data_IF_898617724869
#
_entry.id   IF_898617724869
#
_cell.length_a   1.000
_cell.length_b   1.000
_cell.length_c   1.000
_cell.angle_alpha   90.00
_cell.angle_beta   90.00
_cell.angle_gamma   90.00
#
_symmetry.space_group_name_H-M   'P 1'
#
loop_
_entity.id
_entity.type
_entity.pdbx_description
1 polymer ?
#
# COMPACT_ATOMS: atom_id res chain seq x y z
N UNK A 1 6.70 -10.39 6.12
CA UNK A 1 5.17 -9.36 6.51
C UNK A 1 4.40 -9.50 5.49
N UNK A 2 3.26 -9.91 5.54
CA UNK A 2 2.44 -9.90 4.76
C UNK A 2 1.87 -8.40 3.76
N UNK A 3 2.45 -7.95 2.82
CA UNK A 3 2.20 -6.82 2.26
C UNK A 3 0.96 -7.18 1.60
N UNK A 4 -0.13 -6.27 1.18
CA UNK A 4 -1.37 -6.61 0.25
C UNK A 4 -0.32 -5.82 -1.10
N UNK A 5 -0.42 -6.98 -2.11
CA UNK A 5 0.22 -6.48 -3.12
C UNK A 5 -1.20 -6.13 -4.29
N UNK A 6 -1.07 -4.82 -5.20
CA UNK A 6 -1.68 -4.57 -6.33
C UNK A 6 -2.73 -5.81 -7.33
N UNK A 7 -2.15 -6.74 -6.87
CA UNK A 7 -3.26 -8.19 -7.79
C UNK A 7 -3.78 -8.36 -6.87
N UNK A 8 -3.70 -8.47 -5.33
CA UNK A 8 -4.27 -8.86 -4.15
C UNK A 8 -5.72 -7.91 -4.01
N UNK A 9 -5.30 -6.67 -4.73
CA UNK A 9 -6.74 -5.54 -4.67
C UNK A 9 -7.46 -6.21 -5.89
N UNK A 10 -6.76 -6.45 -7.07
CA UNK A 10 -7.58 -6.41 -8.33
C UNK A 10 -8.41 -7.56 -8.43
N UNK A 11 -7.48 -8.23 -7.25
CA UNK A 11 -8.43 -9.54 -7.22
C UNK A 11 -9.29 -9.68 -6.38
N UNK A 12 -9.58 -8.89 -5.28
CA UNK A 12 -10.71 -8.85 -4.45
C UNK A 12 -11.98 -8.97 -4.81
N UNK A 13 -12.52 -10.51 -4.14
CA UNK A 13 -14.15 -10.08 -4.14
C UNK A 13 -14.93 -10.13 -3.01
N UNK A 14 -15.99 -9.35 -3.00
CA UNK A 14 -16.34 -8.97 -1.94
C UNK A 14 -17.81 -10.04 -1.93
N UNK A 15 -18.24 -10.43 -0.91
CA UNK A 15 -19.24 -11.22 -0.83
C UNK A 15 -20.47 -10.06 -1.20
N UNK A 16 -21.93 -10.23 -1.74
CA UNK A 16 -22.71 -9.71 -1.77
C UNK A 16 -23.74 -9.57 -0.49
N UNK A 17 -24.37 -8.72 0.19
CA UNK A 17 -25.62 -8.74 1.03
C UNK A 17 -26.86 -9.40 0.41
N UNK A 18 -27.44 -10.10 1.24
CA UNK A 18 -28.73 -11.43 1.26
C UNK A 18 -29.68 -10.01 0.91
N UNK A 19 -29.72 -8.93 1.86
CA UNK A 19 -30.89 -8.65 2.04
C UNK A 19 -31.22 -7.11 1.37
N UNK A 20 -29.99 -6.75 0.62
CA UNK A 20 -29.96 -5.76 -0.50
C UNK A 20 -28.71 -5.88 -1.45
N UNK A 21 -28.70 -5.09 -2.78
CA UNK A 21 -28.01 -4.80 -3.59
C UNK A 21 -27.02 -4.33 -3.21
N UNK A 22 -25.72 -5.26 -3.35
CA UNK A 22 -24.46 -4.41 -2.67
C UNK A 22 -23.22 -5.57 -2.19
N UNK A 23 -22.58 -4.90 -1.54
CA UNK A 23 -21.49 -5.75 -0.68
C UNK A 23 -21.39 -5.47 0.64
N UNK A 24 -20.92 -6.32 1.92
CA UNK A 24 -20.80 -6.43 2.89
C UNK A 24 -20.19 -4.98 3.47
N UNK A 25 -20.61 -3.63 4.03
CA UNK A 25 -19.86 -2.56 4.08
C UNK A 25 -18.92 -2.73 5.35
N UNK A 26 -19.09 -3.29 6.23
CA UNK A 26 -17.58 -4.02 6.88
C UNK A 26 -16.52 -4.45 6.21
N UNK A 27 -17.30 -5.52 5.49
CA UNK A 27 -16.18 -6.24 4.64
C UNK A 27 -15.24 -5.54 3.81
N UNK A 28 -16.03 -4.33 3.24
CA UNK A 28 -15.21 -3.61 2.32
C UNK A 28 -14.31 -2.41 3.20
N UNK A 29 -14.99 -2.07 4.48
CA UNK A 29 -14.08 -1.25 5.33
C UNK A 29 -12.87 -1.90 5.75
N UNK A 30 -13.08 -2.51 5.87
CA UNK A 30 -12.02 -3.93 6.51
C UNK A 30 -10.68 -3.96 5.85
N UNK A 31 -11.28 -4.46 4.69
CA UNK A 31 -10.56 -4.28 3.43
C UNK A 31 -9.45 -2.78 3.08
N UNK A 32 -10.48 -1.72 2.56
CA UNK A 32 -9.55 -0.73 2.83
C UNK A 32 -8.93 -0.45 3.48
N UNK A 33 -8.69 -0.49 5.03
CA UNK A 33 -8.04 -0.20 5.89
C UNK A 33 -6.87 -1.25 5.79
N UNK A 34 -6.85 -2.50 5.02
CA UNK A 34 -5.55 -3.11 4.65
C UNK A 34 -4.64 -2.35 3.82
N UNK A 35 -5.73 -1.82 2.85
CA UNK A 35 -5.34 -1.03 1.71
C UNK A 35 -4.03 0.21 2.11
N UNK A 36 -4.80 1.06 2.64
CA UNK A 36 -4.19 1.77 3.75
C UNK A 36 -3.33 1.50 4.29
N UNK A 37 -3.17 0.68 4.86
CA UNK A 37 -1.93 0.44 5.78
C UNK A 37 -0.97 -0.07 5.06
N UNK A 38 -0.89 -0.49 3.85
CA UNK A 38 -0.02 -1.15 2.88
C UNK A 38 0.63 0.29 2.27
N UNK A 39 -0.32 0.90 1.82
CA UNK A 39 -0.04 1.72 1.01
C UNK A 39 0.90 3.10 2.04
N UNK A 40 0.93 2.94 3.43
CA UNK A 40 1.66 3.34 4.11
C UNK A 40 2.85 3.09 4.46
N UNK A 41 2.91 2.04 4.34
CA UNK A 41 4.46 1.01 4.57
C UNK A 41 5.29 1.19 3.42
N UNK A 42 4.38 1.12 1.92
CA UNK A 42 4.91 1.59 0.97
C UNK A 42 5.49 3.03 0.86
N UNK A 43 4.89 4.08 0.83
CA UNK A 43 5.45 5.37 1.23
C UNK A 43 6.51 5.81 2.14
N UNK A 44 6.46 4.82 3.24
CA UNK A 44 7.75 5.12 4.16
C UNK A 44 8.81 4.63 4.19
N UNK A 45 8.61 3.78 2.85
CA UNK A 45 9.30 2.87 2.56
C UNK A 45 10.20 3.89 1.60
N UNK A 46 9.30 4.01 0.12
CA UNK A 46 9.81 4.71 -0.49
C UNK A 46 10.60 6.06 -0.15
N UNK A 47 10.42 6.89 0.98
CA UNK A 47 10.83 7.68 1.62
C UNK A 47 12.38 7.42 1.94
N UNK A 48 12.07 6.30 2.60
CA UNK A 48 13.76 5.99 3.18
C UNK A 48 14.49 5.92 2.04
N UNK A 49 14.12 5.24 0.98
CA UNK A 49 14.96 4.80 -0.47
C UNK A 49 15.36 6.41 -1.17
N UNK A 50 14.26 7.52 -1.00
CA UNK A 50 14.53 8.58 -1.87
C UNK A 50 15.69 9.28 -1.18
N UNK A 51 15.25 8.90 0.26
CA UNK A 51 16.81 9.78 1.49
C UNK A 51 18.06 8.98 1.08
N UNK A 52 18.28 7.83 1.03
CA UNK A 52 19.33 7.24 1.00
C UNK A 52 19.62 7.31 -0.65
N UNK A 53 18.97 7.47 -1.20
CA UNK A 53 19.53 7.61 -2.55
C UNK A 53 19.84 9.34 -2.42
N UNK A 54 19.27 10.35 -2.21
CA UNK A 54 20.00 12.00 -2.02
C UNK A 54 21.44 11.64 -1.49
N UNK A 55 21.38 10.88 -0.33
CA UNK A 55 22.63 11.15 0.46
C UNK A 55 23.76 10.38 -0.62
N UNK A 56 23.77 9.25 -1.10
CA UNK A 56 24.34 8.71 -1.79
C UNK A 56 24.71 9.79 -2.73
N UNK A 57 24.29 10.10 -3.67
CA UNK A 57 24.52 11.30 -4.61
C UNK A 57 25.15 12.44 -4.10
N UNK A 58 24.74 13.12 -2.98
CA UNK A 58 25.40 14.12 -2.51
C UNK A 58 27.03 13.22 -1.96
N UNK A 59 26.96 12.05 -2.02
CA UNK A 59 28.39 11.64 -1.56
C UNK A 59 29.28 11.88 -2.84
N UNK A 60 28.45 11.15 -3.61
CA UNK A 60 29.11 11.37 -5.36
C UNK A 60 29.63 12.53 -5.92
N UNK A 61 28.94 13.18 -5.81
CA UNK A 61 29.61 15.09 -6.19
C UNK A 61 30.26 15.18 -5.21
N UNK A 62 30.35 14.77 -3.65
CA UNK A 62 31.42 15.63 -3.28
C UNK A 62 33.48 14.90 -3.47
N UNK A 63 32.49 13.73 -3.74
CA UNK A 63 34.37 12.62 -4.22
C UNK A 63 34.77 13.36 -5.56
N UNK A 64 33.88 13.88 -6.76
CA UNK A 64 33.88 13.81 -8.17
C UNK A 64 34.46 15.89 -8.12
#
# INVERSE_FOLDING_TARGET
MTQLTADDVLNKKFQPTKFREGYDQDEVDEFLDKIVEAMRDLENENAELKAKLEAANARVAELS
#
